data_IF_458887435670
#
_entry.id   IF_458887435670
#
_cell.length_a   1.000
_cell.length_b   1.000
_cell.length_c   1.000
_cell.angle_alpha   90.00
_cell.angle_beta   90.00
_cell.angle_gamma   90.00
#
_symmetry.space_group_name_H-M   'P 1'
#
loop_
_entity.id
_entity.type
_entity.pdbx_description
1 polymer ?
#
# COMPACT_ATOMS: atom_id res chain seq x y z
N UNK A 1 -16.31 20.86 -9.02
CA UNK A 1 -16.19 19.43 -9.45
C UNK A 1 -15.53 18.37 -8.59
N UNK A 2 -16.07 17.07 -7.75
CA UNK A 2 -15.68 16.34 -6.95
C UNK A 2 -15.66 14.95 -7.79
N UNK A 3 -14.82 14.79 -8.65
CA UNK A 3 -14.53 13.14 -9.29
C UNK A 3 -13.91 12.28 -8.45
N UNK A 4 -12.85 12.84 -7.71
CA UNK A 4 -12.55 11.72 -6.68
C UNK A 4 -11.07 11.68 -6.97
N UNK A 5 -9.74 11.99 -6.12
CA UNK A 5 -8.53 11.69 -6.27
C UNK A 5 -8.23 10.75 -6.37
N UNK A 6 -6.80 10.44 -7.52
CA UNK A 6 -5.80 9.62 -7.78
C UNK A 6 -4.87 9.52 -6.69
N UNK A 7 -4.39 8.10 -6.62
CA UNK A 7 -2.79 7.66 -6.41
C UNK A 7 -1.66 8.45 -6.90
N UNK A 8 -0.98 9.41 -6.74
CA UNK A 8 0.29 9.73 -6.81
C UNK A 8 1.20 8.61 -6.73
N UNK A 9 1.65 7.96 -7.71
CA UNK A 9 2.87 7.02 -7.72
C UNK A 9 4.23 7.42 -8.41
N UNK A 10 4.31 9.17 -9.09
CA UNK A 10 5.54 9.31 -9.20
C UNK A 10 6.71 9.17 -8.57
N UNK A 11 7.06 8.45 -8.10
CA UNK A 11 8.14 7.39 -6.93
C UNK A 11 8.69 6.74 -7.37
N UNK A 12 7.26 5.79 -8.04
CA UNK A 12 7.37 4.13 -8.49
C UNK A 12 8.35 4.12 -9.41
N UNK A 13 8.69 3.42 -10.03
CA UNK A 13 9.26 3.15 -11.35
C UNK A 13 7.98 2.49 -12.14
N UNK A 14 8.37 3.32 -13.70
CA UNK A 14 7.09 3.22 -14.32
C UNK A 14 6.58 1.60 -15.04
N UNK A 15 7.52 0.62 -14.57
CA UNK A 15 7.45 -0.60 -15.13
C UNK A 15 6.79 -1.47 -13.84
N UNK A 16 6.12 -0.97 -12.88
CA UNK A 16 5.09 -2.04 -12.04
C UNK A 16 3.09 -2.07 -12.46
N UNK A 17 3.11 -2.91 -11.88
CA UNK A 17 2.46 -3.16 -12.57
C UNK A 17 0.98 -2.91 -11.70
N UNK A 18 -0.23 -2.42 -12.11
CA UNK A 18 -1.27 -1.19 -11.66
C UNK A 18 -2.66 -3.00 -11.94
N UNK A 19 -3.66 -2.94 -10.35
CA UNK A 19 -4.76 -2.87 -10.95
C UNK A 19 -5.78 -2.05 -11.74
N UNK A 20 -7.09 -2.75 -11.79
CA UNK A 20 -7.90 -1.97 -12.89
C UNK A 20 -7.78 -0.54 -11.92
N UNK A 21 -8.06 -0.29 -10.49
CA UNK A 21 -8.05 0.96 -9.60
C UNK A 21 -6.87 2.34 -9.77
N UNK A 22 -5.81 1.57 -10.80
CA UNK A 22 -4.54 2.30 -10.53
C UNK A 22 -3.68 2.13 -9.51
N UNK A 23 -3.89 1.17 -8.72
CA UNK A 23 -3.08 0.84 -7.41
C UNK A 23 -1.85 -0.40 -7.62
N UNK A 24 -0.80 -0.25 -7.45
CA UNK A 24 0.33 -0.79 -7.37
C UNK A 24 -0.09 -2.57 -6.72
N UNK A 25 0.33 -3.28 -7.75
CA UNK A 25 -0.41 -4.98 -7.57
C UNK A 25 0.21 -5.31 -6.24
N UNK A 26 -0.52 -5.66 -5.06
CA UNK A 26 0.34 -5.89 -3.62
C UNK A 26 0.05 -7.09 -3.14
N UNK A 27 0.76 -7.58 -2.05
CA UNK A 27 0.47 -8.67 -1.39
C UNK A 27 0.70 -8.15 0.48
N UNK A 28 -0.10 -8.12 1.17
CA UNK A 28 0.26 -7.96 2.29
C UNK A 28 0.72 -6.60 2.74
N UNK A 29 0.37 -5.42 1.77
CA UNK A 29 1.01 -4.59 1.75
C UNK A 29 1.97 -4.38 0.98
N UNK A 30 2.89 -5.14 0.59
CA UNK A 30 4.17 -5.16 0.08
C UNK A 30 4.00 -5.29 -1.91
N UNK A 31 4.47 -4.07 -2.53
CA UNK A 31 4.20 -3.81 -3.96
C UNK A 31 5.10 -5.33 -4.42
N UNK A 32 4.29 -6.21 -5.17
CA UNK A 32 5.05 -7.28 -5.84
C UNK A 32 6.10 -7.39 -6.52
N UNK A 33 5.91 -6.48 -7.51
CA UNK A 33 6.91 -5.56 -7.82
C UNK A 33 8.25 -5.27 -7.43
N UNK A 34 7.93 -5.14 -6.35
CA UNK A 34 9.37 -4.20 -5.29
C UNK A 34 9.42 -5.09 -4.08
N UNK A 35 10.07 -5.99 -3.40
CA UNK A 35 10.67 -6.29 -2.39
C UNK A 35 11.22 -5.12 -1.53
N UNK A 36 10.64 -5.33 -0.37
CA UNK A 36 10.92 -4.02 0.56
C UNK A 36 10.26 -2.82 0.56
N UNK A 37 9.39 -2.31 -0.46
CA UNK A 37 8.51 -1.23 -0.54
C UNK A 37 7.00 -1.69 -0.41
N UNK A 38 6.59 -0.96 0.69
CA UNK A 38 4.71 -1.28 1.07
C UNK A 38 4.24 0.11 0.93
N UNK A 39 2.92 -0.16 0.77
CA UNK A 39 1.95 0.73 0.34
C UNK A 39 0.96 0.89 1.31
N UNK A 40 0.50 2.15 1.65
CA UNK A 40 -0.45 1.99 3.23
C UNK A 40 -1.45 2.96 2.23
N UNK A 41 -2.72 3.22 3.22
CA UNK A 41 -3.91 4.62 2.67
C UNK A 41 -4.57 4.26 1.31
N UNK A 42 -3.79 3.43 0.70
CA UNK A 42 -5.12 3.15 -0.54
C UNK A 42 -6.33 2.61 -0.17
N UNK A 43 -7.34 2.97 -0.83
CA UNK A 43 -8.67 2.39 -1.06
C UNK A 43 -8.88 1.03 -0.93
N UNK A 44 -9.16 0.01 -0.58
CA UNK A 44 -10.05 -0.88 -0.91
C UNK A 44 -8.88 -2.30 -1.19
N UNK A 45 -7.67 -2.02 -0.34
CA UNK A 45 -6.37 -2.90 -0.62
C UNK A 45 -7.11 -4.08 0.33
N UNK A 46 -7.28 -3.63 1.61
CA UNK A 46 -7.62 -5.00 2.45
C UNK A 46 -8.94 -4.70 3.55
N UNK A 47 -9.16 -3.29 3.70
CA UNK A 47 -10.68 -3.41 4.12
C UNK A 47 -11.17 -2.00 3.39
N UNK A 48 -13.13 -1.95 3.28
CA UNK A 48 -13.18 -1.15 2.45
C UNK A 48 -13.27 0.31 3.20
N UNK A 49 -12.68 0.39 4.39
CA UNK A 49 -12.39 1.25 5.09
C UNK A 49 -11.27 1.95 4.91
N UNK A 50 -10.10 1.68 4.18
CA UNK A 50 -8.85 2.46 4.68
C UNK A 50 -8.63 3.75 4.19
N UNK A 51 -9.83 4.06 3.27
CA UNK A 51 -10.11 5.80 3.03
C UNK A 51 -10.09 6.83 4.72
N UNK A 52 -10.39 6.31 5.72
CA UNK A 52 -10.97 6.93 6.72
C UNK A 52 -9.55 6.73 7.78
N UNK A 53 -9.49 7.67 8.44
CA UNK A 53 -8.30 8.09 9.67
C UNK A 53 -8.40 7.12 10.74
N UNK A 54 -9.40 6.16 11.00
CA UNK A 54 -9.89 4.78 11.89
C UNK A 54 -9.49 3.71 10.80
N UNK A 55 -9.84 3.56 9.79
CA UNK A 55 -9.23 2.66 8.62
C UNK A 55 -7.78 2.63 8.30
N UNK A 56 -7.12 3.61 8.18
CA UNK A 56 -5.62 3.96 8.14
C UNK A 56 -4.81 3.54 9.50
N UNK A 57 -5.48 3.96 10.30
CA UNK A 57 -4.85 3.53 11.94
C UNK A 57 -4.83 1.76 12.08
N UNK A 58 -5.65 1.07 11.52
CA UNK A 58 -5.66 -0.35 11.57
C UNK A 58 -4.69 -1.10 11.20
N UNK A 59 -4.09 -0.32 9.12
CA UNK A 59 -3.52 -0.75 8.43
C UNK A 59 -2.27 -0.72 8.61
N UNK A 60 -1.95 0.58 9.70
CA UNK A 60 -0.77 0.66 9.90
C UNK A 60 -0.23 -0.22 10.94
N UNK A 61 -1.01 -0.05 12.04
CA UNK A 61 -1.03 -1.19 13.45
C UNK A 61 -0.14 -2.75 12.10
N UNK A 62 -1.27 -3.11 11.89
CA UNK A 62 -1.46 -4.16 10.90
C UNK A 62 0.31 -4.51 10.28
N UNK A 63 0.49 -3.25 9.16
CA UNK A 63 1.59 -3.22 8.57
C UNK A 63 2.70 -3.32 9.56
N UNK A 64 3.24 -2.40 10.76
CA UNK A 64 3.94 -2.29 11.79
C UNK A 64 4.24 -3.71 12.31
N UNK A 65 3.39 -4.54 12.57
CA UNK A 65 3.42 -5.94 12.79
C UNK A 65 3.90 -6.61 11.55
N UNK A 66 3.94 -6.21 10.51
CA UNK A 66 4.58 -7.18 10.03
C UNK A 66 5.68 -7.07 9.57
N UNK A 67 6.42 -6.16 9.63
CA UNK A 67 7.38 -5.19 9.67
C UNK A 67 8.54 -5.89 10.74
N UNK A 68 7.62 -5.75 11.99
CA UNK A 68 8.21 -6.26 13.13
C UNK A 68 8.74 -7.56 13.16
N UNK A 69 7.79 -8.46 12.53
CA UNK A 69 8.11 -9.70 12.34
C UNK A 69 9.12 -10.12 11.14
N UNK A 70 9.56 -8.97 10.27
CA UNK A 70 10.05 -9.80 9.43
C UNK A 70 11.73 -9.53 10.13
N UNK A 71 12.65 -10.58 10.02
CA UNK A 71 13.78 -10.16 10.37
C UNK A 71 14.58 -9.49 9.46
N UNK A 72 15.43 -8.46 10.25
CA UNK A 72 15.99 -7.47 9.81
C UNK A 72 16.97 -7.38 8.61
N UNK A 73 16.59 -7.64 7.34
CA UNK A 73 17.65 -8.18 6.17
C UNK A 73 18.72 -7.37 6.39
N UNK A 74 19.85 -8.16 7.09
CA UNK A 74 21.31 -7.29 7.57
C UNK A 74 22.01 -6.99 5.94
N UNK A 75 21.99 -5.49 6.04
CA UNK A 75 22.61 -5.16 4.56
C UNK A 75 23.82 -4.71 5.21
#
# INVERSE_FOLDING_TARGET
MATGYRATLELLPDSIDLDDFGVPINRQFEIRDLPGVYILGFDNLYDHRSRYLRGIRFDAARLADILAARPSAAH
#
